data_IF_628164021289
#
_entry.id   IF_628164021289
#
_cell.length_a   1.000
_cell.length_b   1.000
_cell.length_c   1.000
_cell.angle_alpha   90.00
_cell.angle_beta   90.00
_cell.angle_gamma   90.00
#
_symmetry.space_group_name_H-M   'P 1'
#
loop_
_entity.id
_entity.type
_entity.pdbx_description
1 polymer ?
#
# COMPACT_ATOMS: atom_id res chain seq x y z
N UNK A 1 -10.03 -14.99 9.99
CA UNK A 1 -11.19 -15.93 9.42
C UNK A 1 -12.27 -15.41 10.16
N UNK A 2 -13.28 -15.34 10.20
CA UNK A 2 -14.81 -14.98 11.08
C UNK A 2 -14.65 -16.09 12.51
N UNK A 3 -14.26 -16.87 11.71
CA UNK A 3 -14.40 -18.05 12.76
C UNK A 3 -13.65 -18.29 14.44
N UNK A 4 -13.16 -17.15 14.20
CA UNK A 4 -12.02 -16.89 15.58
C UNK A 4 -12.69 -15.44 15.99
N UNK A 5 -13.83 -15.34 16.04
CA UNK A 5 -14.51 -14.43 16.76
C UNK A 5 -15.10 -15.07 17.88
N UNK A 6 -14.79 -14.22 18.75
CA UNK A 6 -15.42 -14.54 20.52
C UNK A 6 -14.38 -16.16 21.26
N UNK A 7 -13.27 -15.88 20.34
CA UNK A 7 -12.60 -17.08 20.95
C UNK A 7 -11.59 -16.52 21.51
N UNK A 8 -11.38 -17.27 23.06
CA UNK A 8 -10.17 -16.88 24.08
C UNK A 8 -8.57 -17.62 23.81
N UNK A 9 -7.95 -16.70 23.70
CA UNK A 9 -6.71 -16.95 23.62
C UNK A 9 -5.56 -17.05 24.82
N UNK A 10 -5.05 -17.80 25.44
CA UNK A 10 -4.03 -17.51 26.46
C UNK A 10 -4.14 -19.10 27.64
N UNK A 11 -3.58 -18.65 28.18
CA UNK A 11 -2.52 -17.18 28.38
C UNK A 11 -1.18 -17.40 27.82
N UNK A 12 -1.02 -16.43 27.23
CA UNK A 12 -0.01 -16.19 26.20
C UNK A 12 0.80 -15.10 27.31
N UNK A 13 2.03 -15.54 27.37
CA UNK A 13 3.54 -15.16 28.13
C UNK A 13 3.85 -13.78 27.43
N UNK A 14 4.12 -12.69 28.16
CA UNK A 14 5.13 -11.71 27.71
C UNK A 14 6.31 -11.04 28.78
N UNK A 15 6.95 -10.56 28.61
CA UNK A 15 7.93 -9.97 29.84
C UNK A 15 7.14 -9.16 30.55
N UNK A 16 5.56 -8.91 30.39
CA UNK A 16 4.95 -7.98 31.50
C UNK A 16 4.04 -9.37 32.31
N UNK A 17 4.37 -10.55 31.63
CA UNK A 17 3.47 -11.57 32.57
C UNK A 17 2.46 -12.49 31.60
N UNK A 18 1.19 -12.57 32.34
CA UNK A 18 0.35 -13.54 31.35
C UNK A 18 -0.52 -12.75 30.78
N UNK A 19 -0.96 -13.15 29.48
CA UNK A 19 -2.31 -11.93 29.08
C UNK A 19 -3.43 -13.20 28.48
N UNK A 20 -4.55 -12.85 28.64
CA UNK A 20 -5.69 -13.91 28.09
C UNK A 20 -6.45 -12.95 26.66
N UNK A 21 -6.65 -12.85 25.94
CA UNK A 21 -6.72 -12.27 24.61
C UNK A 21 -7.79 -12.67 24.12
N UNK A 22 -9.26 -11.96 24.07
CA UNK A 22 -10.19 -12.00 22.95
C UNK A 22 -10.77 -11.52 21.93
N UNK A 23 -10.47 -12.04 20.97
CA UNK A 23 -11.14 -11.12 19.57
C UNK A 23 -12.32 -11.02 19.30
N UNK A 24 -12.61 -9.60 20.26
CA UNK A 24 -13.78 -9.21 20.33
C UNK A 24 -14.52 -8.68 18.64
N UNK A 25 -13.38 -8.16 17.68
CA UNK A 25 -13.78 -7.65 16.25
C UNK A 25 -12.48 -7.85 15.54
N UNK A 26 -12.76 -8.10 14.90
CA UNK A 26 -11.75 -8.34 13.35
C UNK A 26 -11.94 -7.19 12.02
N UNK A 27 -11.17 -5.97 12.22
CA UNK A 27 -12.00 -5.19 11.12
C UNK A 27 -10.82 -5.59 10.48
N UNK A 28 -11.43 -6.05 9.20
CA UNK A 28 -10.68 -6.48 8.28
C UNK A 28 -10.51 -5.29 7.18
N UNK A 29 -9.05 -5.06 6.82
CA UNK A 29 -8.82 -3.52 5.99
C UNK A 29 -9.27 -3.65 4.64
N UNK A 30 -10.82 -3.40 4.59
CA UNK A 30 -10.87 -3.31 3.22
C UNK A 30 -9.94 -2.64 1.94
N UNK A 31 -9.50 -3.14 1.38
CA UNK A 31 -8.45 -3.07 0.38
C UNK A 31 -9.51 -1.45 -0.86
N UNK A 32 -9.09 -1.00 -0.62
CA UNK A 32 -9.85 0.34 -1.54
C UNK A 32 -9.24 0.16 -2.73
N UNK A 33 -9.79 -0.23 -4.15
CA UNK A 33 -9.21 -0.12 -5.16
C UNK A 33 -10.14 -0.24 -6.57
N UNK A 34 -9.72 -0.45 -7.50
CA UNK A 34 -10.55 -0.25 -8.71
C UNK A 34 -11.39 -1.09 -9.07
N UNK A 35 -11.11 -2.32 -8.16
CA UNK A 35 -11.39 -4.11 -7.98
C UNK A 35 -13.07 -4.05 -7.30
N UNK A 36 -14.09 -4.12 -7.80
CA UNK A 36 -15.36 -4.63 -7.30
C UNK A 36 -16.32 -6.37 -7.49
N UNK A 37 -17.15 -6.19 -6.64
CA UNK A 37 -17.49 -7.81 -7.21
C UNK A 37 -18.41 -7.84 -8.16
N UNK A 38 -18.54 -6.60 -8.81
CA UNK A 38 -20.06 -6.62 -9.47
C UNK A 38 -18.84 -6.16 -10.96
N UNK A 39 -17.71 -5.86 -11.05
CA UNK A 39 -16.84 -5.20 -12.25
C UNK A 39 -16.72 -6.33 -13.28
N UNK A 40 -17.03 -5.97 -14.46
CA UNK A 40 -17.03 -6.64 -15.72
C UNK A 40 -15.73 -7.27 -15.67
N UNK A 41 -15.48 -8.75 -16.27
CA UNK A 41 -14.10 -9.03 -16.34
C UNK A 41 -13.43 -8.43 -17.49
N UNK A 42 -13.97 -8.14 -18.88
CA UNK A 42 -13.29 -6.87 -19.67
C UNK A 42 -12.92 -5.65 -19.13
N UNK A 43 -14.09 -5.37 -18.39
CA UNK A 43 -13.09 -3.68 -17.80
C UNK A 43 -11.86 -3.57 -17.17
N UNK A 44 -12.31 -4.75 -16.28
CA UNK A 44 -10.82 -5.15 -14.73
C UNK A 44 -9.97 -5.97 -16.41
N UNK A 45 -9.75 -6.11 -16.76
CA UNK A 45 -8.89 -6.47 -17.92
C UNK A 45 -7.88 -5.27 -18.22
N UNK A 46 -8.74 -4.50 -18.80
CA UNK A 46 -8.39 -3.06 -19.44
C UNK A 46 -8.02 -2.34 -18.14
N UNK A 47 -8.18 -2.23 -17.42
CA UNK A 47 -7.64 -1.32 -16.11
C UNK A 47 -6.33 -1.98 -15.92
N UNK A 48 -6.13 -3.28 -15.62
CA UNK A 48 -5.36 -4.35 -14.90
C UNK A 48 -4.60 -5.11 -16.07
N UNK A 49 -3.90 -5.28 -17.40
CA UNK A 49 -3.84 -6.95 -18.36
C UNK A 49 -3.37 -7.69 -17.86
N UNK A 50 -2.75 -7.61 -16.69
CA UNK A 50 -2.04 -8.73 -16.33
C UNK A 50 -2.68 -9.47 -15.14
N UNK A 51 -3.98 -8.78 -15.25
CA UNK A 51 -5.39 -9.65 -14.04
C UNK A 51 -5.55 -11.51 -14.05
N UNK A 52 -5.37 -11.96 -15.58
CA UNK A 52 -5.23 -12.95 -15.93
C UNK A 52 -4.24 -13.74 -15.14
N UNK A 53 -2.92 -13.32 -15.58
CA UNK A 53 -1.89 -13.80 -14.51
C UNK A 53 -2.15 -13.80 -13.43
N UNK A 54 -2.12 -13.12 -12.87
CA UNK A 54 -2.78 -12.90 -11.22
C UNK A 54 -3.46 -13.55 -10.97
N UNK A 55 -5.03 -13.75 -11.28
CA UNK A 55 -5.71 -14.86 -10.74
C UNK A 55 -5.24 -16.10 -11.31
N UNK A 56 -4.74 -16.26 -12.15
CA UNK A 56 -3.94 -17.63 -12.46
C UNK A 56 -3.04 -18.20 -11.55
N UNK A 57 -2.17 -17.08 -11.21
CA UNK A 57 -0.90 -17.79 -10.41
C UNK A 57 -1.51 -17.78 -8.90
N UNK A 58 -2.13 -16.38 -8.23
CA UNK A 58 -2.99 -16.74 -7.17
C UNK A 58 -3.85 -17.84 -6.61
N UNK A 59 -4.94 -17.85 -7.62
CA UNK A 59 -5.95 -18.67 -7.23
C UNK A 59 -6.71 -20.24 -8.09
N UNK A 60 -5.24 -20.18 -9.16
CA UNK A 60 -5.18 -21.64 -10.09
C UNK A 60 -6.56 -20.98 -11.05
N UNK A 61 -7.51 -19.66 -11.39
CA UNK A 61 -7.90 -19.66 -12.49
C UNK A 61 -7.38 -19.11 -13.83
N UNK A 62 -7.97 -20.55 -14.18
CA UNK A 62 -7.55 -20.49 -15.63
C UNK A 62 -8.60 -19.72 -16.88
N UNK A 63 -8.13 -18.96 -17.59
CA UNK A 63 -9.48 -17.97 -18.42
C UNK A 63 -8.91 -17.88 -19.30
N UNK A 64 -9.71 -17.76 -21.03
CA UNK A 64 -9.37 -17.37 -22.10
C UNK A 64 -9.02 -16.29 -22.02
N UNK A 65 -8.60 -15.46 -22.31
CA UNK A 65 -7.55 -14.11 -22.41
C UNK A 65 -8.34 -13.28 -23.67
N UNK A 66 -9.77 -13.95 -24.40
CA UNK A 66 -9.51 -13.09 -25.45
C UNK A 66 -11.17 -12.87 -25.73
N UNK A 67 -11.78 -13.25 -24.84
CA UNK A 67 -13.76 -13.56 -24.94
C UNK A 67 -14.40 -13.75 -23.69
N UNK A 68 -14.51 -12.62 -23.31
CA UNK A 68 -15.22 -12.57 -21.94
C UNK A 68 -16.97 -12.80 -22.70
N UNK A 69 -17.73 -13.10 -21.55
CA UNK A 69 -19.58 -12.61 -21.49
C UNK A 69 -19.74 -11.65 -21.06
N UNK A 70 -20.22 -10.18 -21.13
CA UNK A 70 -20.87 -9.70 -21.04
C UNK A 70 -21.10 -9.34 -19.90
N UNK A 71 -21.20 -10.76 -19.19
CA UNK A 71 -22.34 -11.10 -17.77
C UNK A 71 -21.20 -11.50 -16.65
N UNK A 72 -19.87 -11.66 -17.13
CA UNK A 72 -18.89 -12.26 -16.52
C UNK A 72 -18.39 -11.23 -15.95
N UNK A 73 -18.40 -11.33 -14.28
CA UNK A 73 -17.97 -10.15 -13.22
C UNK A 73 -16.83 -11.01 -12.49
N UNK A 74 -16.39 -10.22 -11.69
CA UNK A 74 -14.82 -11.04 -11.22
C UNK A 74 -15.87 -11.54 -9.95
N UNK A 75 -17.39 -11.54 -9.60
CA UNK A 75 -17.91 -12.21 -8.62
C UNK A 75 -18.25 -13.21 -9.05
N UNK A 76 -18.35 -13.66 -10.34
CA UNK A 76 -18.99 -14.31 -11.12
C UNK A 76 -17.51 -15.74 -11.42
N UNK A 77 -16.76 -15.41 -11.89
CA UNK A 77 -15.56 -16.20 -11.84
C UNK A 77 -14.99 -16.75 -10.36
N UNK A 78 -15.36 -16.24 -9.76
CA UNK A 78 -14.93 -16.31 -8.63
C UNK A 78 -15.69 -17.59 -8.07
N UNK A 79 -16.66 -17.07 -7.93
CA UNK A 79 -18.07 -18.27 -7.65
C UNK A 79 -17.51 -19.66 -8.25
N UNK A 80 -17.16 -19.30 -9.72
CA UNK A 80 -17.17 -20.65 -10.68
C UNK A 80 -15.95 -21.28 -10.42
N UNK A 81 -15.38 -20.65 -9.68
CA UNK A 81 -13.91 -21.31 -9.21
C UNK A 81 -13.64 -21.65 -7.70
N UNK A 82 -14.79 -21.43 -7.02
CA UNK A 82 -14.77 -21.73 -5.38
C UNK A 82 -13.88 -20.82 -4.75
N UNK A 83 -13.57 -19.67 -5.22
CA UNK A 83 -12.71 -19.08 -4.74
C UNK A 83 -13.42 -17.81 -4.15
N UNK A 84 -13.28 -17.01 -2.41
CA UNK A 84 -13.66 -16.60 -2.18
C UNK A 84 -13.54 -14.89 -2.66
N UNK A 85 -14.55 -14.28 -2.64
CA UNK A 85 -14.77 -13.38 -3.74
C UNK A 85 -14.02 -12.26 -3.13
N UNK A 86 -14.24 -11.70 -1.33
CA UNK A 86 -13.22 -10.70 -1.15
C UNK A 86 -11.67 -11.42 -1.19
N UNK A 87 -11.06 -12.38 -0.88
CA UNK A 87 -9.77 -12.62 -0.94
C UNK A 87 -9.50 -12.22 -2.21
N UNK A 88 -9.84 -12.63 -3.44
CA UNK A 88 -9.87 -12.07 -4.65
C UNK A 88 -9.69 -10.66 -5.00
N UNK A 89 -10.59 -9.74 -4.39
CA UNK A 89 -10.70 -8.41 -4.14
C UNK A 89 -9.48 -8.11 -3.82
N UNK A 90 -9.58 -8.02 -2.81
CA UNK A 90 -7.90 -8.14 -1.83
C UNK A 90 -6.70 -8.19 -2.45
N UNK A 91 -6.63 -8.96 -2.87
CA UNK A 91 -5.25 -9.48 -3.49
C UNK A 91 -5.30 -8.87 -4.72
N UNK A 92 -6.29 -8.57 -5.62
CA UNK A 92 -6.08 -7.42 -7.02
C UNK A 92 -6.14 -5.96 -6.42
N UNK A 93 -6.25 -5.78 -5.74
CA UNK A 93 -6.32 -4.15 -5.21
C UNK A 93 -5.31 -3.78 -4.59
N UNK A 94 -4.48 -4.82 -3.68
CA UNK A 94 -3.48 -5.04 -3.39
C UNK A 94 -2.00 -5.15 -4.24
N UNK A 95 -2.46 -6.06 -5.40
CA UNK A 95 -1.52 -6.06 -6.19
C UNK A 95 -1.33 -4.91 -7.53
N UNK A 96 -2.69 -4.09 -7.71
CA UNK A 96 -2.89 -2.97 -8.56
C UNK A 96 -2.01 -1.61 -7.90
N UNK A 97 -2.39 -1.68 -6.68
CA UNK A 97 -1.53 -0.82 -5.63
C UNK A 97 -0.34 -0.74 -5.88
N UNK A 98 0.41 -2.07 -5.88
CA UNK A 98 1.49 -1.97 -5.54
C UNK A 98 2.04 -1.91 -7.26
N UNK A 99 2.08 -1.79 -8.17
CA UNK A 99 2.00 -1.69 -9.40
C UNK A 99 1.97 -0.33 -10.00
N UNK A 100 1.04 0.67 -9.10
CA UNK A 100 0.61 1.77 -9.64
C UNK A 100 1.82 2.73 -8.36
N UNK A 101 2.46 2.41 -7.85
CA UNK A 101 3.56 3.41 -6.86
C UNK A 101 4.56 4.01 -7.46
N UNK A 102 4.50 5.33 -7.62
CA UNK A 102 5.34 6.15 -8.24
C UNK A 102 6.87 5.93 -7.14
N UNK A 103 8.29 5.50 -7.82
CA UNK A 103 9.05 5.51 -7.39
C UNK A 103 10.21 6.38 -7.52
N UNK A 104 10.73 6.56 -6.39
CA UNK A 104 12.09 7.43 -6.62
C UNK A 104 13.54 7.09 -6.07
N UNK A 105 14.57 6.24 -6.74
CA UNK A 105 15.93 5.86 -6.78
C UNK A 105 16.81 6.63 -5.90
N UNK A 106 17.30 5.88 -4.71
CA UNK A 106 17.96 6.68 -3.96
C UNK A 106 19.27 7.50 -4.43
N UNK A 107 19.68 6.69 -5.57
CA UNK A 107 21.01 8.18 -6.21
C UNK A 107 20.11 9.16 -6.99
N UNK A 108 18.45 8.78 -7.84
CA UNK A 108 18.23 10.10 -8.20
C UNK A 108 17.79 11.43 -7.46
N UNK A 109 17.40 10.65 -6.41
CA UNK A 109 16.89 11.40 -5.02
C UNK A 109 18.10 12.40 -4.72
N UNK A 110 19.52 11.51 -4.56
CA UNK A 110 20.56 12.02 -4.28
C UNK A 110 21.23 13.71 -5.26
N UNK A 111 21.41 12.85 -5.93
CA UNK A 111 21.68 13.78 -7.34
C UNK A 111 21.07 14.92 -7.22
N UNK A 112 19.58 15.26 -6.94
CA UNK A 112 18.33 16.44 -6.74
C UNK A 112 18.56 16.85 -5.82
N UNK A 113 19.07 16.28 -4.58
CA UNK A 113 19.32 16.82 -3.43
C UNK A 113 20.82 17.58 -3.63
N UNK A 114 21.62 17.17 -4.10
CA UNK A 114 23.07 17.85 -4.74
C UNK A 114 22.74 18.85 -5.50
N UNK A 115 22.19 18.69 -6.54
CA UNK A 115 21.76 19.56 -7.53
C UNK A 115 21.27 21.13 -7.05
N UNK A 116 20.30 20.96 -5.85
CA UNK A 116 19.86 21.76 -5.12
C UNK A 116 18.22 22.02 -5.68
N UNK A 117 17.61 20.95 -6.67
CA UNK A 117 16.53 20.58 -6.85
C UNK A 117 15.91 19.83 -6.04
N UNK A 118 15.81 20.06 -4.46
CA UNK A 118 15.12 19.23 -3.65
C UNK A 118 13.64 19.34 -3.87
N UNK A 119 12.81 17.69 -3.75
CA UNK A 119 11.71 18.20 -3.57
C UNK A 119 11.28 17.85 -2.06
N UNK A 120 9.91 18.10 -2.08
CA UNK A 120 9.31 18.10 -0.20
C UNK A 120 9.85 16.67 -0.10
N UNK A 121 10.50 16.65 1.10
CA UNK A 121 10.73 15.24 1.28
C UNK A 121 9.71 15.16 2.73
N UNK A 122 9.10 13.67 2.67
CA UNK A 122 8.18 14.16 4.13
C UNK A 122 8.37 12.65 4.51
N UNK A 123 8.83 12.99 6.02
CA UNK A 123 9.40 11.21 6.63
C UNK A 123 8.13 10.94 7.70
N UNK A 124 7.57 9.31 6.99
CA UNK A 124 6.66 9.44 7.87
C UNK A 124 6.96 7.93 9.03
N UNK A 125 8.14 8.39 9.32
CA UNK A 125 8.68 7.49 10.49
C UNK A 125 8.36 8.27 12.00
N UNK A 126 8.39 7.51 13.22
CA UNK A 126 8.66 7.48 14.13
C UNK A 126 9.54 8.15 14.56
N UNK A 127 9.51 9.30 15.75
CA UNK A 127 10.83 10.12 15.85
C UNK A 127 12.08 9.80 16.35
N UNK A 128 12.04 8.57 17.12
CA UNK A 128 12.91 7.76 17.73
C UNK A 128 13.52 6.90 16.20
N UNK A 129 12.81 6.88 15.20
CA UNK A 129 13.47 6.06 14.32
C UNK A 129 14.35 6.93 13.63
N UNK A 130 13.42 8.16 13.63
CA UNK A 130 14.73 9.39 12.90
C UNK A 130 15.78 9.58 13.61
N UNK A 131 16.31 9.81 15.22
CA UNK A 131 17.43 9.38 15.81
C UNK A 131 18.47 8.46 15.08
N UNK A 132 18.35 7.60 14.98
CA UNK A 132 19.05 6.45 13.85
C UNK A 132 19.72 7.33 12.53
N UNK A 133 18.80 7.48 11.87
CA UNK A 133 19.14 8.06 10.42
C UNK A 133 18.04 8.83 9.82
N UNK A 134 18.83 10.32 9.22
CA UNK A 134 16.95 11.09 8.63
C UNK A 134 17.91 11.36 7.30
N UNK A 135 17.05 12.07 6.19
CA UNK A 135 17.60 12.86 5.43
C UNK A 135 17.75 14.11 5.88
N UNK A 136 18.43 14.80 5.75
CA UNK A 136 18.44 16.60 6.34
C UNK A 136 17.31 17.53 5.34
N UNK A 137 16.89 17.67 6.33
CA UNK A 137 15.32 19.34 5.72
C UNK A 137 14.55 18.23 5.52
N UNK A 138 14.06 16.89 5.72
CA UNK A 138 12.48 16.23 5.60
C UNK A 138 11.46 16.50 6.90
N UNK A 139 10.37 16.33 6.56
CA UNK A 139 9.39 17.27 7.35
C UNK A 139 9.03 16.05 8.11
N UNK A 140 8.63 15.59 9.40
CA UNK A 140 7.64 14.67 9.96
C UNK A 140 6.49 14.97 9.63
N UNK A 141 6.16 13.48 9.43
CA UNK A 141 4.39 14.12 8.82
C UNK A 141 3.98 12.53 9.64
N UNK A 142 2.49 12.79 10.75
CA UNK A 142 1.97 11.67 11.39
C UNK A 142 0.62 12.32 11.55
N UNK A 143 -0.11 11.33 12.28
CA UNK A 143 -1.64 11.64 12.56
C UNK A 143 -1.91 13.09 13.06
N UNK A 144 -1.13 13.25 13.75
CA UNK A 144 -1.20 14.81 14.77
C UNK A 144 -0.89 15.92 13.50
N UNK A 145 -0.24 15.94 13.27
CA UNK A 145 -0.04 17.14 12.27
C UNK A 145 -0.20 16.72 10.93
N UNK A 146 -0.65 16.00 10.42
CA UNK A 146 -0.48 15.96 8.90
C UNK A 146 -1.63 16.88 8.25
N UNK A 147 -2.59 17.44 8.44
CA UNK A 147 -3.57 18.60 8.12
C UNK A 147 -2.91 19.74 8.30
N UNK A 148 -1.96 19.95 9.45
CA UNK A 148 -1.16 21.12 9.06
C UNK A 148 0.08 21.02 8.18
N UNK A 149 0.63 20.32 8.12
CA UNK A 149 2.06 19.53 7.15
C UNK A 149 1.54 20.19 6.11
N UNK A 150 0.35 18.95 5.17
CA UNK A 150 0.01 19.17 4.30
C UNK A 150 -0.61 20.47 3.45
N UNK A 151 -1.71 20.97 4.42
CA UNK A 151 -1.67 22.62 3.86
C UNK A 151 -1.13 23.37 4.11
N UNK A 152 0.76 23.46 3.99
CA UNK A 152 1.61 24.23 3.75
C UNK A 152 1.72 24.34 2.14
N UNK A 153 1.58 23.13 1.72
CA UNK A 153 2.29 22.33 0.30
C UNK A 153 1.01 22.28 -0.71
N UNK A 154 0.71 22.80 -1.66
CA UNK A 154 0.10 22.73 -3.22
C UNK A 154 0.08 21.76 -4.06
N UNK A 155 -0.58 21.07 -4.09
CA UNK A 155 -1.51 19.87 -4.31
C UNK A 155 -0.69 19.07 -5.43
N UNK A 156 0.09 19.84 -6.30
CA UNK A 156 0.86 19.54 -7.15
C UNK A 156 2.50 19.83 -7.11
N UNK A 157 2.74 20.03 -6.26
CA UNK A 157 4.13 19.96 -5.72
C UNK A 157 4.68 18.38 -5.35
N UNK A 158 5.57 18.62 -6.05
CA UNK A 158 6.34 16.74 -5.80
C UNK A 158 6.94 16.68 -4.73
N UNK A 159 6.78 15.81 -4.02
CA UNK A 159 6.84 14.90 -2.57
C UNK A 159 7.17 13.62 -3.00
N UNK A 160 8.24 13.57 -1.56
CA UNK A 160 8.81 12.08 -1.43
C UNK A 160 8.72 11.53 -0.36
N UNK A 161 8.10 9.87 -0.48
CA UNK A 161 7.62 9.68 1.22
C UNK A 161 9.21 8.44 1.36
N UNK A 162 9.50 9.11 2.98
CA UNK A 162 10.17 8.13 3.66
C UNK A 162 9.73 7.47 4.35
N UNK A 163 10.17 6.31 4.44
CA UNK A 163 9.44 4.95 5.60
C UNK A 163 11.21 4.37 6.06
N UNK A 164 11.07 3.40 6.29
CA UNK A 164 12.11 2.41 6.80
C UNK A 164 12.33 1.52 6.18
N UNK A 165 11.68 0.60 5.17
CA UNK A 165 11.89 -0.13 4.01
C UNK A 165 11.17 0.04 3.19
N UNK A 166 10.27 1.24 2.88
CA UNK A 166 9.13 1.04 1.75
C UNK A 166 8.01 0.02 2.20
N UNK A 167 7.64 0.20 2.97
CA UNK A 167 6.78 -0.87 3.63
C UNK A 167 4.92 -0.17 4.20
N UNK A 168 5.52 1.03 4.59
CA UNK A 168 4.40 1.92 4.33
C UNK A 168 3.72 2.94 3.62
N UNK A 169 5.19 3.62 3.09
CA UNK A 169 5.01 4.51 1.93
C UNK A 169 4.13 4.58 1.01
N UNK A 170 3.59 3.01 0.30
CA UNK A 170 2.72 3.05 -0.48
C UNK A 170 1.26 3.11 -0.03
N UNK A 171 0.85 3.16 1.17
CA UNK A 171 -0.32 3.49 1.30
C UNK A 171 -0.70 4.36 1.60
N UNK A 172 0.22 5.09 2.24
CA UNK A 172 0.95 6.27 1.91
C UNK A 172 0.21 7.59 1.23
N UNK A 173 1.11 7.18 0.16
CA UNK A 173 1.06 7.79 -1.18
C UNK A 173 -0.19 7.75 -1.64
N UNK A 174 -1.01 6.51 -1.91
CA UNK A 174 -2.84 6.24 -2.14
C UNK A 174 -3.81 7.26 -1.38
N UNK A 175 -3.28 7.36 0.21
CA UNK A 175 -3.76 8.09 1.01
C UNK A 175 -3.47 9.88 0.48
N UNK A 176 -2.33 10.02 0.03
CA UNK A 176 -2.04 11.62 -0.23
C UNK A 176 -3.14 11.98 -1.70
N UNK A 177 -2.71 10.90 -2.95
CA UNK A 177 -3.42 11.25 -4.04
C UNK A 177 -5.00 11.30 -3.55
N UNK A 178 -5.77 10.78 -3.01
CA UNK A 178 -7.36 11.16 -2.50
C UNK A 178 -7.34 12.13 -1.83
N UNK A 179 -6.39 12.77 -1.41
CA UNK A 179 -6.29 14.06 -1.01
C UNK A 179 -6.34 15.33 -1.69
N UNK A 180 -6.00 15.08 -3.65
CA UNK A 180 -5.26 15.69 -4.65
C UNK A 180 -3.91 15.91 -4.52
N UNK A 181 -3.12 15.36 -3.84
CA UNK A 181 -1.50 15.06 -4.22
C UNK A 181 -1.19 14.32 -5.12
N UNK A 182 -1.42 14.54 -6.16
CA UNK A 182 -0.72 13.40 -7.36
C UNK A 182 0.61 13.49 -7.52
N UNK A 183 1.34 13.68 -7.27
CA UNK A 183 2.91 14.40 -7.76
C UNK A 183 3.88 13.63 -6.69
N UNK A 184 3.71 12.03 -5.73
CA UNK A 184 4.02 11.89 -4.94
C UNK A 184 4.95 10.49 -5.33
N UNK A 185 5.83 10.46 -4.74
CA UNK A 185 6.82 9.24 -5.05
C UNK A 185 7.56 8.21 -3.37
N UNK A 186 7.75 7.56 -3.47
CA UNK A 186 8.32 6.74 -2.27
C UNK A 186 9.20 6.22 -2.87
N UNK A 187 9.98 6.73 -1.41
CA UNK A 187 11.65 6.34 -1.86
C UNK A 187 12.31 4.83 -1.58
N UNK A 188 12.71 4.07 -3.08
CA UNK A 188 12.80 2.88 -2.76
C UNK A 188 14.05 2.13 -1.98
N UNK A 189 13.49 1.11 -1.37
CA UNK A 189 14.05 0.63 0.14
C UNK A 189 13.83 1.41 1.09
N UNK A 190 13.82 2.35 1.59
CA UNK A 190 13.35 3.26 2.04
C UNK A 190 14.42 3.87 2.53
N UNK A 191 14.75 4.03 4.01
CA UNK A 191 16.14 4.74 4.80
C UNK A 191 16.85 3.74 5.17
N UNK A 192 16.56 2.35 4.76
CA UNK A 192 17.33 1.28 5.32
C UNK A 192 18.35 1.53 4.16
N UNK A 193 17.89 1.50 2.59
CA UNK A 193 18.77 1.55 1.30
C UNK A 193 19.24 2.76 1.45
N UNK A 194 18.67 3.79 1.77
CA UNK A 194 19.47 5.55 1.17
C UNK A 194 20.29 5.06 2.39
N UNK A 195 21.01 4.45 3.73
CA UNK A 195 21.97 4.49 4.28
C UNK A 195 23.00 3.72 4.25
N UNK A 196 22.54 2.39 3.39
CA UNK A 196 23.46 1.59 2.80
C UNK A 196 24.01 2.02 1.62
N UNK A 197 23.25 3.23 0.90
CA UNK A 197 23.99 3.56 -0.84
C UNK A 197 24.35 4.20 -0.90
N UNK A 198 24.12 5.37 -0.31
CA UNK A 198 24.19 7.25 0.07
C UNK A 198 25.18 7.74 1.27
N UNK A 199 25.07 7.10 2.33
CA UNK A 199 25.43 7.47 3.60
C UNK A 199 26.75 6.41 3.96
#
# INVERSE_FOLDING_TARGET
SEDKLGEVIGPVHSQYGYHILRISEIEVEKTEGPFTSDLAMEEANRIFPEIHSLLFKEFHIGMPVSTYKPEETISSVCKTHNVPVQTALDTLNKKFSEKNISIITCEELKKRIDEGDKPVILDIRESWERDISKIEGSHIINSENNEHVLGSFEKDLEMVLIDWKQDRSPSFQKWLSQRGHTNVKCLEGGIDLWSEKID
#
